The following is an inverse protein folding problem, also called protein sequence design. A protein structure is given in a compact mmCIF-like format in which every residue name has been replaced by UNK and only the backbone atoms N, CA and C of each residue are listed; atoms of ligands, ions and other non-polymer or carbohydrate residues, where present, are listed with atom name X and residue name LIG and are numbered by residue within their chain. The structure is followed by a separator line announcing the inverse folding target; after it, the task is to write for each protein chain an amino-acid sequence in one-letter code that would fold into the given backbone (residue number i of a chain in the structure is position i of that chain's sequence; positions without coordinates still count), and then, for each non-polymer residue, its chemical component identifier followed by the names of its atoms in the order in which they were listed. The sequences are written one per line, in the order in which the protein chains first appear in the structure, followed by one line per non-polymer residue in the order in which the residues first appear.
data_IF_578405369485
#
_entry.id   IF_578405369485
#
_cell.length_a   1.000
_cell.length_b   1.000
_cell.length_c   1.000
_cell.angle_alpha   90.00
_cell.angle_beta   90.00
_cell.angle_gamma   90.00
#
_symmetry.space_group_name_H-M   'P 1'
#
loop_
_entity.id
_entity.type
_entity.pdbx_description
1 polymer ?
#
# COMPACT_ATOMS: atom_id res chain seq x y z
N UNK A 1 19.03 -4.92 23.54
CA UNK A 1 18.35 -3.76 23.16
C UNK A 1 17.48 -4.99 22.33
N UNK A 2 17.06 -6.29 22.89
CA UNK A 2 17.21 -7.82 22.51
C UNK A 2 16.38 -8.71 21.96
N UNK A 3 15.15 -8.05 22.07
CA UNK A 3 13.51 -8.94 21.97
C UNK A 3 13.16 -8.04 21.38
N UNK A 4 12.83 -7.49 20.22
CA UNK A 4 11.87 -6.91 19.35
C UNK A 4 11.93 -7.70 18.22
N UNK A 5 10.82 -8.22 18.33
CA UNK A 5 10.63 -9.45 16.84
C UNK A 5 11.31 -8.74 15.42
N UNK A 6 11.27 -9.26 14.19
CA UNK A 6 11.80 -9.01 13.28
C UNK A 6 10.87 -7.70 12.26
N UNK A 7 11.10 -7.11 12.00
CA UNK A 7 10.26 -6.16 10.89
C UNK A 7 10.55 -6.11 9.61
N UNK A 8 9.96 -6.79 8.15
CA UNK A 8 10.09 -6.18 6.79
C UNK A 8 8.77 -5.34 6.55
N UNK A 9 9.86 -4.28 5.84
CA UNK A 9 8.48 -3.39 4.85
C UNK A 9 9.15 -3.85 3.32
N UNK A 10 8.11 -3.60 2.81
CA UNK A 10 7.96 -4.24 1.39
C UNK A 10 6.97 -3.93 0.48
N UNK A 11 7.26 -3.83 -0.66
CA UNK A 11 5.64 -3.26 -1.72
C UNK A 11 5.86 -4.42 -2.68
N UNK A 12 5.11 -5.18 -2.94
CA UNK A 12 4.75 -6.15 -4.56
C UNK A 12 4.74 -5.70 -6.21
N UNK A 13 5.53 -5.86 -6.86
CA UNK A 13 5.75 -5.62 -7.78
C UNK A 13 5.42 -6.88 -9.08
N UNK A 14 4.40 -6.63 -10.35
CA UNK A 14 3.82 -7.25 -11.24
C UNK A 14 5.58 -7.90 -12.18
N UNK A 15 5.44 -8.84 -12.32
CA UNK A 15 6.35 -8.92 -13.79
C UNK A 15 6.67 -7.98 -14.66
N UNK A 16 6.28 -7.10 -14.94
CA UNK A 16 5.92 -5.90 -15.64
C UNK A 16 7.01 -4.27 -14.86
N UNK A 17 6.72 -5.03 -13.75
CA UNK A 17 7.56 -3.79 -12.49
C UNK A 17 6.32 -3.17 -12.58
N UNK A 18 5.00 -3.26 -12.66
CA UNK A 18 3.79 -2.55 -12.25
C UNK A 18 3.95 -2.53 -10.19
N UNK A 19 3.24 -1.16 -9.85
CA UNK A 19 3.36 -1.51 -8.60
C UNK A 19 2.20 -1.95 -8.09
N UNK A 20 1.92 -3.10 -7.73
CA UNK A 20 0.29 -3.65 -6.81
C UNK A 20 0.13 -2.97 -5.80
N UNK A 21 -1.25 -2.70 -5.67
CA UNK A 21 -1.63 -1.75 -4.88
C UNK A 21 -1.94 -2.24 -3.27
N UNK A 22 -1.29 -1.77 -2.09
CA UNK A 22 -0.82 -2.06 -1.24
C UNK A 22 -2.24 -2.68 -0.78
N UNK A 23 -3.52 -1.49 -0.90
CA UNK A 23 -4.56 -1.68 -0.32
C UNK A 23 -4.99 -3.35 -0.54
N UNK A 24 -5.20 -3.42 -1.88
CA UNK A 24 -5.66 -4.79 -2.38
C UNK A 24 -4.83 -5.89 -2.02
N UNK A 25 -3.67 -5.88 -1.87
CA UNK A 25 -2.48 -6.96 -1.00
C UNK A 25 -3.16 -6.79 0.81
N UNK A 26 -3.55 -6.43 1.29
CA UNK A 26 -4.07 -6.16 2.75
C UNK A 26 -5.39 -7.01 2.48
N UNK A 27 -6.13 -6.28 1.99
CA UNK A 27 -7.76 -7.37 1.72
C UNK A 27 -7.06 -8.98 1.61
N UNK A 28 -6.78 -9.10 0.77
CA UNK A 28 -6.09 -10.58 -0.01
C UNK A 28 -5.23 -11.05 1.02
N UNK A 29 -4.88 -10.24 1.95
CA UNK A 29 -4.24 -11.18 2.95
C UNK A 29 -5.13 -11.46 4.12
N UNK A 30 -6.15 -10.71 4.53
CA UNK A 30 -6.92 -10.81 5.31
C UNK A 30 -8.21 -11.75 5.44
N UNK A 31 -8.65 -11.82 3.98
CA UNK A 31 -9.44 -12.80 3.11
C UNK A 31 -7.92 -14.52 3.28
N UNK A 32 -6.65 -14.38 3.30
CA UNK A 32 -6.36 -15.66 3.60
C UNK A 32 -5.75 -16.07 5.24
N UNK A 33 -6.37 -14.60 6.30
CA UNK A 33 -6.43 -14.28 7.66
C UNK A 33 -5.24 -14.42 8.03
N UNK A 34 -4.12 -13.24 7.53
CA UNK A 34 -2.94 -13.10 7.48
C UNK A 34 -3.33 -11.28 7.69
N UNK A 35 -2.90 -10.86 9.48
CA UNK A 35 -2.96 -9.44 9.13
C UNK A 35 -1.72 -8.79 8.91
N UNK A 36 -1.79 -8.20 7.89
CA UNK A 36 -0.52 -6.94 7.56
C UNK A 36 -0.86 -5.44 8.33
N UNK A 37 0.32 -4.77 8.27
CA UNK A 37 0.50 -3.97 8.58
C UNK A 37 0.65 -2.52 7.56
N UNK A 38 -0.72 -2.11 6.83
CA UNK A 38 -0.38 -1.01 5.29
C UNK A 38 -0.73 0.71 5.88
N UNK A 39 -0.36 0.86 5.27
CA UNK A 39 -0.75 2.65 5.25
C UNK A 39 0.09 3.37 4.20
N UNK A 40 -0.17 4.69 4.07
CA UNK A 40 0.71 5.75 3.66
C UNK A 40 2.14 6.14 4.29
N UNK A 41 3.10 6.46 3.70
CA UNK A 41 4.42 7.19 4.45
C UNK A 41 3.32 8.75 4.53
N UNK A 42 3.11 8.59 6.06
CA UNK A 42 2.59 9.67 6.52
C UNK A 42 4.16 10.50 7.26
N UNK A 43 5.20 10.26 7.14
CA UNK A 43 6.34 11.19 7.26
C UNK A 43 6.66 12.09 5.76
N UNK A 44 6.49 13.74 6.55
CA UNK A 44 6.81 14.52 5.43
C UNK A 44 8.03 14.42 5.12
N UNK A 45 8.69 13.93 3.28
CA UNK A 45 9.90 14.23 3.32
C UNK A 45 10.07 13.20 2.98
N UNK A 46 9.74 11.92 3.68
CA UNK A 46 10.35 10.95 3.66
C UNK A 46 9.45 9.68 2.23
N UNK A 47 8.03 10.24 1.89
CA UNK A 47 7.34 9.88 0.86
C UNK A 47 7.54 10.46 -0.54
N UNK A 48 8.41 12.09 0.07
CA UNK A 48 8.59 12.66 -0.64
C UNK A 48 9.88 12.34 -2.01
N UNK A 49 11.15 11.63 -1.16
CA UNK A 49 11.99 11.12 -1.24
C UNK A 49 11.96 9.63 -2.04
N UNK A 50 10.61 8.96 -1.34
CA UNK A 50 10.65 7.77 -2.34
C UNK A 50 10.60 7.28 -3.04
N UNK A 51 9.52 8.48 -2.97
CA UNK A 51 8.67 7.98 -4.44
C UNK A 51 8.86 9.54 -5.59
N UNK A 52 10.14 10.55 -5.40
CA UNK A 52 10.29 11.25 -6.44
C UNK A 52 9.56 12.99 -6.41
N UNK A 53 8.76 12.93 -5.90
CA UNK A 53 7.48 13.90 -5.82
C UNK A 53 8.17 15.66 -5.31
N UNK A 54 8.04 16.37 -6.27
CA UNK A 54 8.53 17.58 -6.17
C UNK A 54 7.77 18.68 -4.97
N UNK A 55 8.65 19.48 -5.05
CA UNK A 55 7.60 20.78 -3.95
C UNK A 55 6.29 21.10 -4.88
N UNK A 56 6.66 20.93 -6.11
CA UNK A 56 5.25 21.53 -7.25
C UNK A 56 4.21 20.57 -7.41
N UNK A 57 4.64 19.68 -7.14
CA UNK A 57 3.27 18.38 -6.93
C UNK A 57 3.14 18.34 -5.45
N UNK A 58 3.81 18.69 -4.27
CA UNK A 58 2.91 18.63 -3.31
C UNK A 58 1.73 20.03 -3.54
N UNK A 59 2.33 21.04 -3.79
CA UNK A 59 1.35 22.58 -3.67
C UNK A 59 -0.01 22.11 -4.49
N UNK A 60 0.40 21.90 -5.51
CA UNK A 60 -0.53 21.64 -6.35
C UNK A 60 -1.23 20.49 -5.89
N UNK A 61 -1.49 19.90 -5.21
CA UNK A 61 -2.07 18.84 -4.82
C UNK A 61 -2.92 19.03 -3.49
N UNK A 62 -2.31 20.13 -2.67
CA UNK A 62 -2.67 20.64 -1.80
C UNK A 62 -3.53 21.87 -2.65
N UNK A 63 -3.20 22.32 -2.93
CA UNK A 63 -4.53 23.49 -4.31
C UNK A 63 -4.94 22.98 -4.31
N UNK A 64 -5.67 21.59 -5.33
CA UNK A 64 -6.81 20.74 -5.45
C UNK A 64 -7.42 20.42 -4.49
N UNK A 65 -6.89 20.08 -3.21
CA UNK A 65 -7.56 19.33 -2.12
C UNK A 65 -8.26 19.82 -1.37
N UNK A 66 -7.60 21.29 -1.80
CA UNK A 66 -8.55 22.65 -0.54
C UNK A 66 -8.37 22.50 0.82
N UNK A 67 -9.27 23.10 1.14
CA UNK A 67 -9.22 23.07 3.39
C UNK A 67 -9.81 21.89 3.92
N UNK A 68 -10.58 20.64 2.53
CA UNK A 68 -10.73 19.93 3.18
C UNK A 68 -9.97 18.95 2.71
N UNK A 69 -8.84 18.58 3.47
CA UNK A 69 -7.74 17.83 3.01
C UNK A 69 -7.36 16.91 4.07
N UNK A 70 -8.18 15.47 3.47
CA UNK A 70 -7.70 14.08 4.03
C UNK A 70 -7.07 13.26 3.70
N UNK A 71 -6.77 12.41 4.08
CA UNK A 71 -5.83 11.23 3.65
C UNK A 71 -6.33 10.62 2.36
N UNK A 72 -7.73 10.31 2.16
CA UNK A 72 -8.03 9.96 0.69
C UNK A 72 -7.96 10.84 -0.33
N UNK A 73 -8.26 12.24 -0.24
CA UNK A 73 -7.94 13.10 -1.19
C UNK A 73 -6.80 13.41 -1.40
N UNK A 74 -5.50 13.44 -0.44
CA UNK A 74 -4.42 13.35 -0.99
C UNK A 74 -3.87 12.66 -1.65
N UNK A 75 -3.64 11.27 -1.37
CA UNK A 75 -3.68 10.17 -1.80
C UNK A 75 -4.27 9.85 -3.26
N UNK A 76 -5.78 10.41 -3.64
CA UNK A 76 -6.69 10.40 -4.75
C UNK A 76 -5.79 11.04 -5.50
N UNK A 77 -5.32 12.65 -5.05
CA UNK A 77 -4.59 13.81 -6.26
C UNK A 77 -3.20 12.94 -6.48
N UNK A 78 -2.27 12.27 -5.80
CA UNK A 78 -1.24 11.72 -5.72
C UNK A 78 -1.15 10.49 -7.12
N UNK A 79 -2.08 9.54 -6.30
CA UNK A 79 -2.61 8.50 -7.86
C UNK A 79 -3.16 9.17 -8.95
N UNK A 80 -3.72 10.28 -9.27
CA UNK A 80 -3.70 11.26 -10.73
C UNK A 80 -2.72 11.42 -10.99
N UNK A 81 -1.60 12.35 -10.42
CA UNK A 81 -0.38 12.38 -10.98
C UNK A 81 1.08 11.92 -11.26
N UNK A 82 0.41 10.13 -11.03
CA UNK A 82 1.56 9.55 -11.04
C UNK A 82 2.02 8.31 -11.45
N UNK A 83 0.78 7.55 -10.76
CA UNK A 83 0.47 6.23 -10.14
C UNK A 83 1.67 6.09 -8.60
N UNK A 84 1.91 6.93 -8.59
CA UNK A 84 2.93 7.25 -7.12
C UNK A 84 2.12 6.34 -5.82
N UNK A 85 1.54 5.30 -5.66
CA UNK A 85 1.06 4.58 -4.48
C UNK A 85 1.93 5.05 -2.80
N UNK A 86 2.26 5.95 -2.38
CA UNK A 86 2.85 6.71 -1.52
C UNK A 86 2.52 5.52 -0.01
N UNK A 87 2.69 4.69 -0.30
CA UNK A 87 1.93 3.44 1.00
C UNK A 87 3.16 2.78 0.87
N UNK A 88 3.10 1.68 2.01
CA UNK A 88 4.19 1.00 2.10
C UNK A 88 3.30 -0.66 2.81
N UNK A 89 4.14 -1.84 2.83
CA UNK A 89 3.26 -3.01 3.84
C UNK A 89 4.84 -3.33 4.50
N UNK A 90 4.03 -3.43 5.53
CA UNK A 90 5.00 -3.92 6.50
C UNK A 90 4.56 -4.86 7.66
N UNK A 91 5.06 -6.25 7.34
CA UNK A 91 5.46 -7.41 8.13
C UNK A 91 5.94 -7.44 9.32
N UNK A 92 5.53 -7.62 10.58
CA UNK A 92 6.22 -7.54 12.17
C UNK A 92 5.90 -8.75 12.73
N UNK A 93 7.19 -9.50 13.22
CA UNK A 93 7.16 -10.94 13.73
C UNK A 93 7.23 -10.53 15.11
N UNK A 94 6.56 -11.45 16.08
CA UNK A 94 6.99 -11.05 17.49
C UNK A 94 6.97 -13.08 17.99
N UNK A 95 6.74 -12.08 19.71
CA UNK A 95 6.60 -13.35 20.37
C UNK A 95 5.47 -14.41 19.62
N UNK A 96 4.52 -13.90 19.59
CA UNK A 96 3.49 -14.89 18.84
C UNK A 96 3.68 -15.41 17.60
N UNK A 97 4.57 -15.11 16.98
CA UNK A 97 4.90 -15.38 15.67
C UNK A 97 6.01 -16.62 15.98
N UNK A 98 5.43 -17.76 14.50
CA UNK A 98 6.35 -19.02 14.67
C UNK A 98 6.72 -19.05 13.16
N UNK A 99 7.55 -20.31 13.06
CA UNK A 99 7.97 -20.38 11.38
C UNK A 99 7.12 -21.06 10.56
N UNK A 100 5.96 -21.46 10.91
CA UNK A 100 4.76 -22.11 10.11
C UNK A 100 3.83 -20.35 9.89
N UNK A 101 3.45 -19.12 10.72
CA UNK A 101 3.27 -17.76 10.32
C UNK A 101 4.39 -17.39 8.91
N UNK A 102 5.34 -17.40 9.04
CA UNK A 102 6.45 -17.31 8.15
C UNK A 102 6.43 -17.57 7.06
N UNK A 103 6.23 -19.69 6.95
CA UNK A 103 5.91 -20.08 5.61
C UNK A 103 4.38 -19.56 5.03
N UNK A 104 3.70 -19.13 5.82
CA UNK A 104 2.15 -18.83 5.30
C UNK A 104 2.19 -17.94 4.72
N UNK A 105 2.83 -16.74 5.11
CA UNK A 105 3.74 -15.45 4.34
C UNK A 105 4.23 -15.34 3.17
N UNK A 106 5.07 -16.24 3.28
CA UNK A 106 5.69 -17.10 2.25
C UNK A 106 4.86 -17.44 1.18
N UNK A 107 3.77 -18.22 1.15
CA UNK A 107 2.82 -18.79 0.38
C UNK A 107 2.18 -17.98 -0.24
N UNK A 108 1.59 -16.89 0.50
CA UNK A 108 1.04 -16.12 0.13
C UNK A 108 1.65 -14.90 -0.95
N UNK A 109 2.59 -14.50 -0.47
CA UNK A 109 3.58 -14.14 -1.73
C UNK A 109 3.52 -14.27 -2.68
N UNK A 110 3.79 -15.65 -2.95
CA UNK A 110 4.10 -16.37 -3.61
C UNK A 110 3.08 -16.46 -5.31
N UNK A 111 1.87 -16.31 -4.76
CA UNK A 111 0.89 -16.54 -5.14
C UNK A 111 0.43 -15.12 -6.18
N UNK A 112 1.23 -13.78 -6.04
CA UNK A 112 1.32 -12.68 -6.68
C UNK A 112 2.82 -12.76 -7.63
N UNK A 113 3.59 -13.68 -7.50
CA UNK A 113 5.09 -13.49 -8.47
C UNK A 113 5.08 -13.85 -9.92
N UNK A 114 3.63 -14.61 -10.60
CA UNK A 114 3.25 -14.46 -11.84
C UNK A 114 1.71 -13.78 -12.70
N UNK A 115 1.70 -12.55 -10.91
CA UNK A 115 0.17 -12.00 -11.64
C UNK A 115 0.55 -10.63 -11.78
N UNK A 116 -0.41 -10.09 -13.33
CA UNK A 116 -0.19 -8.53 -13.35
C UNK A 116 -0.82 -8.21 -12.37
N UNK A 117 -0.75 -6.61 -12.42
CA UNK A 117 -1.51 -5.56 -11.50
C UNK A 117 -2.35 -5.50 -11.50
N UNK A 118 -3.22 -5.93 -12.77
CA UNK A 118 -4.28 -5.72 -13.49
C UNK A 118 -5.42 -7.08 -12.61
N UNK A 119 -4.37 -8.17 -13.17
CA UNK A 119 -5.53 -9.05 -12.71
C UNK A 119 -5.81 -8.98 -10.72
N UNK A 120 -4.59 -8.47 -10.32
CA UNK A 120 -4.46 -8.80 -8.86
C UNK A 120 -5.74 -7.57 -8.37
N UNK A 121 -5.71 -7.06 -9.20
CA UNK A 121 -7.00 -5.89 -9.09
C UNK A 121 -6.61 -4.93 -8.31
N UNK A 122 -7.21 -3.54 -8.12
CA UNK A 122 -7.11 -2.42 -7.83
C UNK A 122 -8.35 -1.99 -6.72
N UNK A 123 -7.97 -1.05 -5.62
CA UNK A 123 -8.59 -0.40 -4.45
C UNK A 123 -9.12 0.98 -4.97
N UNK A 124 -10.18 1.42 -5.45
CA UNK A 124 -10.13 2.66 -5.46
C UNK A 124 -11.62 2.95 -4.47
N UNK A 125 -11.48 4.33 -4.09
CA UNK A 125 -12.07 4.97 -3.05
C UNK A 125 -13.24 5.97 -4.06
N UNK A 126 -13.98 5.91 -3.67
CA UNK A 126 -15.18 7.16 -4.42
C UNK A 126 -14.89 7.76 -3.12
N UNK A 127 -14.88 8.99 -3.38
CA UNK A 127 -14.85 9.90 -2.41
C UNK A 127 -16.28 10.91 -2.18
N UNK A 128 -17.50 10.50 -3.09
CA UNK A 128 -18.34 11.61 -3.08
C UNK A 128 -19.43 10.57 -2.66
N UNK A 129 -19.51 9.34 -2.71
CA UNK A 129 -20.43 8.02 -1.78
C UNK A 129 -19.97 7.36 -0.56
N UNK A 130 -18.30 8.36 -0.12
CA UNK A 130 -17.39 8.31 0.48
C UNK A 130 -17.20 6.32 1.14
N UNK A 131 -17.05 5.52 -0.27
CA UNK A 131 -17.37 4.25 -0.46
C UNK A 131 -16.01 3.96 -1.30
N UNK A 132 -15.42 2.22 -0.40
CA UNK A 132 -14.26 2.01 -1.01
C UNK A 132 -15.25 1.05 -1.76
N UNK A 133 -14.78 0.99 -3.66
CA UNK A 133 -15.08 0.26 -4.31
C UNK A 133 -14.18 -0.36 -4.88
N UNK A 134 -14.12 -1.63 -5.38
CA UNK A 134 -13.20 -2.88 -6.03
C UNK A 134 -13.38 -3.30 -6.73
N UNK A 135 -11.98 -3.39 -7.79
CA UNK A 135 -12.46 -3.59 -9.49
C UNK A 135 -12.40 -5.54 -8.65
N UNK A 136 -12.91 -6.42 -9.30
CA UNK A 136 -13.23 -7.56 -9.55
C UNK A 136 -12.30 -8.22 -10.75
N UNK A 137 -11.53 -8.74 -10.28
CA UNK A 137 -10.41 -9.23 -11.32
C UNK A 137 -11.30 -10.86 -11.78
#
# INVERSE_FOLDING_TARGET
MDMRGGTLTLNFYDPNGHLVDYRRIEELAAQARISLRTGCFCNPGAGEAAEDLDEGDMRAAIEQAGREINLQRFLHVMQARGGKTAGAIRVSTGLASNFADVERFMRFAEGFRDQTALTVGTVSFDIESCRVVRDGG
#
